data_IF_410570455241
#
_entry.id   IF_410570455241
#
_cell.length_a   1.000
_cell.length_b   1.000
_cell.length_c   1.000
_cell.angle_alpha   90.00
_cell.angle_beta   90.00
_cell.angle_gamma   90.00
#
_symmetry.space_group_name_H-M   'P 1'
#
loop_
_entity.id
_entity.type
_entity.pdbx_description
1 polymer ?
#
# COMPACT_ATOMS: atom_id res chain seq x y z
N UNK A 1 -8.33 7.83 -20.20
CA UNK A 1 -8.60 6.50 -21.13
C UNK A 1 -7.75 5.34 -21.13
N UNK A 2 -7.29 4.95 -19.56
CA UNK A 2 -6.35 4.61 -18.71
C UNK A 2 -6.56 3.05 -19.26
N UNK A 3 -6.91 2.44 -19.76
CA UNK A 3 -7.64 1.06 -20.27
C UNK A 3 -7.42 0.50 -21.80
N UNK A 4 -7.36 1.82 -22.55
CA UNK A 4 -6.91 1.79 -24.30
C UNK A 4 -5.51 1.70 -23.90
N UNK A 5 -4.45 2.09 -22.87
CA UNK A 5 -2.74 2.19 -23.15
C UNK A 5 -2.51 1.37 -22.35
N UNK A 6 -3.10 1.03 -21.06
CA UNK A 6 -2.57 0.30 -19.62
C UNK A 6 -3.06 -1.10 -20.12
N UNK A 7 -1.84 -1.91 -20.86
CA UNK A 7 -2.43 -3.71 -20.47
C UNK A 7 -2.13 -4.14 -19.38
N UNK A 8 -1.79 -3.34 -18.02
CA UNK A 8 -1.80 -4.04 -17.01
C UNK A 8 -2.94 -4.16 -16.19
N UNK A 9 -4.15 -3.24 -16.49
CA UNK A 9 -5.43 -3.30 -15.69
C UNK A 9 -6.10 -4.57 -16.50
N UNK A 10 -5.97 -5.28 -17.26
CA UNK A 10 -6.33 -6.29 -17.96
C UNK A 10 -6.31 -7.27 -16.89
N UNK A 11 -5.13 -7.10 -16.61
CA UNK A 11 -4.42 -8.36 -15.79
C UNK A 11 -4.57 -8.74 -14.68
N UNK A 12 -4.89 -7.15 -13.94
CA UNK A 12 -4.96 -7.52 -12.28
C UNK A 12 -6.81 -7.69 -12.29
N UNK A 13 -7.92 -7.31 -13.79
CA UNK A 13 -9.04 -7.51 -13.45
C UNK A 13 -9.20 -9.21 -13.65
N UNK A 14 -8.34 -9.82 -14.18
CA UNK A 14 -8.13 -11.53 -14.51
C UNK A 14 -7.74 -12.08 -12.86
N UNK A 15 -6.36 -11.65 -12.03
CA UNK A 15 -5.69 -12.18 -11.35
C UNK A 15 -6.36 -11.29 -9.88
N UNK A 16 -6.61 -10.19 -9.51
CA UNK A 16 -7.73 -9.27 -8.51
C UNK A 16 -8.79 -10.86 -8.33
N UNK A 17 -9.41 -11.10 -9.26
CA UNK A 17 -10.84 -11.20 -9.42
C UNK A 17 -10.68 -13.03 -8.64
N UNK A 18 -9.40 -13.74 -8.89
CA UNK A 18 -8.90 -14.90 -8.89
C UNK A 18 -8.71 -15.00 -7.28
N UNK A 19 -6.94 -14.14 -6.78
CA UNK A 19 -6.61 -14.08 -5.81
C UNK A 19 -7.34 -13.51 -4.58
N UNK A 20 -8.33 -12.58 -4.83
CA UNK A 20 -9.23 -12.41 -3.29
C UNK A 20 -10.32 -13.41 -3.18
N UNK A 21 -10.48 -14.17 -4.17
CA UNK A 21 -11.08 -15.93 -3.64
C UNK A 21 -10.44 -17.35 -3.32
N UNK A 22 -9.14 -16.59 -3.16
CA UNK A 22 -8.03 -17.58 -2.51
C UNK A 22 -7.49 -17.45 -1.64
N UNK A 23 -7.43 -16.04 -1.22
CA UNK A 23 -6.74 -15.29 0.52
C UNK A 23 -8.18 -14.74 1.18
N UNK A 24 -8.99 -14.64 0.79
CA UNK A 24 -10.10 -14.22 2.02
C UNK A 24 -11.14 -14.98 1.57
N UNK A 25 -10.80 -15.65 3.01
CA UNK A 25 -11.80 -16.70 3.59
C UNK A 25 -13.18 -16.09 4.20
N UNK A 26 -13.72 -15.33 3.72
CA UNK A 26 -15.42 -14.87 3.76
C UNK A 26 -16.28 -15.76 3.33
N UNK A 27 -16.14 -17.28 2.87
CA UNK A 27 -17.09 -17.73 2.16
C UNK A 27 -16.46 -19.85 2.46
N UNK A 28 -17.15 -20.17 2.31
CA UNK A 28 -16.69 -21.55 2.08
C UNK A 28 -16.29 -22.00 1.35
N UNK A 29 -14.46 -22.71 1.04
CA UNK A 29 -13.94 -23.27 0.13
C UNK A 29 -14.88 -23.58 -1.22
N UNK A 30 -15.90 -24.55 -1.33
CA UNK A 30 -16.70 -24.76 -2.56
C UNK A 30 -17.61 -23.37 -3.15
N UNK A 31 -17.93 -22.71 -1.92
CA UNK A 31 -18.57 -21.15 -2.96
C UNK A 31 -17.55 -20.49 -3.10
N UNK A 32 -16.28 -20.58 -2.81
CA UNK A 32 -15.29 -19.64 -3.52
C UNK A 32 -14.95 -20.01 -4.79
N UNK A 33 -14.57 -21.58 -4.64
CA UNK A 33 -14.20 -22.21 -6.34
C UNK A 33 -15.53 -22.34 -7.17
N UNK A 34 -16.85 -22.15 -7.03
CA UNK A 34 -18.06 -21.82 -7.56
C UNK A 34 -17.60 -21.02 -8.32
N UNK A 35 -17.10 -19.56 -7.76
CA UNK A 35 -17.21 -18.46 -8.29
C UNK A 35 -15.65 -18.57 -9.10
N UNK A 36 -14.74 -18.83 -8.59
CA UNK A 36 -13.12 -18.85 -9.93
C UNK A 36 -13.36 -19.87 -10.79
N UNK A 37 -14.34 -20.28 -10.79
CA UNK A 37 -14.97 -21.33 -11.94
C UNK A 37 -15.62 -20.56 -12.68
N UNK A 38 -16.79 -19.35 -12.27
CA UNK A 38 -17.35 -18.85 -13.09
C UNK A 38 -16.78 -17.91 -13.89
N UNK A 39 -15.95 -17.33 -12.64
CA UNK A 39 -14.80 -16.10 -13.42
C UNK A 39 -13.73 -16.63 -14.18
N UNK A 40 -13.29 -17.76 -14.35
CA UNK A 40 -12.59 -18.42 -15.68
C UNK A 40 -13.12 -18.23 -16.87
N UNK A 41 -14.56 -18.72 -17.16
CA UNK A 41 -15.60 -18.87 -17.79
C UNK A 41 -15.63 -17.12 -19.03
N UNK A 42 -15.00 -16.82 -18.23
CA UNK A 42 -15.16 -15.18 -18.87
C UNK A 42 -13.68 -14.60 -19.42
N UNK A 43 -12.57 -15.40 -19.02
CA UNK A 43 -11.50 -15.07 -19.99
C UNK A 43 -10.98 -14.85 -21.30
N UNK A 44 -12.19 -15.72 -21.96
CA UNK A 44 -11.94 -14.99 -23.80
C UNK A 44 -12.50 -13.99 -24.17
N UNK A 45 -14.24 -13.47 -22.98
CA UNK A 45 -14.24 -12.24 -23.42
C UNK A 45 -13.30 -11.43 -22.83
N UNK A 46 -12.85 -11.32 -21.55
CA UNK A 46 -11.92 -10.04 -21.12
C UNK A 46 -10.83 -10.29 -22.07
N UNK A 47 -10.19 -11.08 -22.54
CA UNK A 47 -8.97 -10.84 -23.24
C UNK A 47 -9.42 -10.60 -24.89
N UNK A 48 -10.48 -10.90 -25.37
CA UNK A 48 -11.03 -10.49 -26.49
C UNK A 48 -11.47 -8.31 -26.50
N UNK A 49 -12.26 -8.02 -25.63
CA UNK A 49 -11.89 -6.74 -25.13
C UNK A 49 -10.81 -6.17 -24.96
N UNK A 50 -9.80 -6.75 -24.35
CA UNK A 50 -8.08 -6.49 -24.16
C UNK A 50 -7.43 -5.73 -25.32
N UNK A 51 -8.27 -6.70 -26.39
CA UNK A 51 -7.18 -6.64 -27.57
C UNK A 51 -8.26 -5.58 -28.64
N UNK A 52 -9.49 -5.51 -28.53
CA UNK A 52 -9.98 -4.59 -29.11
C UNK A 52 -9.84 -3.25 -28.87
N UNK A 53 -9.58 -3.05 -27.18
CA UNK A 53 -9.44 -1.87 -26.37
C UNK A 53 -8.15 -1.31 -26.16
N UNK A 54 -7.06 -1.97 -26.56
CA UNK A 54 -5.50 -1.71 -26.27
C UNK A 54 -4.94 -0.62 -27.61
N UNK A 55 -4.57 0.24 -27.47
CA UNK A 55 -4.23 1.23 -28.39
C UNK A 55 -3.01 1.57 -28.08
N UNK A 56 -1.80 0.99 -29.10
CA UNK A 56 -0.84 2.36 -28.81
C UNK A 56 -0.54 2.41 -27.44
N UNK A 57 -0.44 1.26 -26.58
CA UNK A 57 0.21 1.25 -25.24
C UNK A 57 1.78 2.10 -24.76
N UNK A 58 2.08 2.42 -23.91
CA UNK A 58 3.56 2.71 -23.62
C UNK A 58 4.10 1.57 -23.54
N UNK A 59 5.61 1.47 -23.66
CA UNK A 59 6.26 0.77 -23.63
C UNK A 59 6.92 -0.19 -22.89
N UNK A 60 6.94 1.28 -21.37
CA UNK A 60 7.37 0.45 -20.04
C UNK A 60 5.78 -0.76 -19.11
N UNK A 61 4.70 0.32 -19.86
CA UNK A 61 3.80 -0.75 -19.52
C UNK A 61 3.24 -2.08 -19.84
N UNK A 62 3.83 -1.95 -21.08
CA UNK A 62 3.39 -3.40 -22.20
C UNK A 62 4.34 -4.42 -21.62
N UNK A 63 5.84 -4.17 -21.21
CA UNK A 63 6.70 -4.88 -20.41
C UNK A 63 6.33 -5.51 -19.09
N UNK A 64 5.75 -4.51 -18.46
CA UNK A 64 5.22 -4.92 -17.25
C UNK A 64 3.65 -5.78 -17.70
N UNK A 65 2.71 -5.31 -17.97
CA UNK A 65 1.65 -6.39 -18.88
C UNK A 65 1.90 -7.84 -19.32
N UNK A 66 3.14 -7.70 -19.53
CA UNK A 66 3.14 -9.39 -19.99
C UNK A 66 3.60 -10.12 -18.77
N UNK A 67 4.79 -9.43 -18.10
CA UNK A 67 5.02 -9.82 -16.60
C UNK A 67 3.66 -10.12 -16.28
N UNK A 68 2.61 -9.22 -15.77
CA UNK A 68 1.40 -9.46 -14.73
C UNK A 68 0.50 -10.28 -15.66
N UNK A 69 0.53 -10.68 -16.80
CA UNK A 69 -0.42 -12.16 -17.31
C UNK A 69 0.36 -13.12 -17.80
N UNK A 70 1.69 -12.79 -17.56
CA UNK A 70 2.58 -14.15 -17.40
C UNK A 70 2.29 -14.86 -15.73
N UNK A 71 2.28 -14.03 -14.81
CA UNK A 71 2.02 -14.24 -13.28
C UNK A 71 1.20 -14.84 -13.20
N UNK A 72 -0.05 -14.08 -13.81
CA UNK A 72 -1.81 -14.55 -13.41
C UNK A 72 -1.79 -15.89 -13.97
N UNK A 73 -1.55 -16.31 -15.34
CA UNK A 73 -1.53 -17.60 -15.88
C UNK A 73 -0.66 -18.45 -14.82
N UNK A 74 0.87 -18.29 -14.43
CA UNK A 74 1.32 -18.95 -13.57
C UNK A 74 0.14 -19.79 -12.13
N UNK A 75 0.12 -18.35 -11.46
CA UNK A 75 -0.83 -18.31 -10.22
C UNK A 75 -2.10 -19.65 -10.50
N UNK A 76 -2.69 -19.70 -12.06
CA UNK A 76 -3.91 -20.77 -12.54
C UNK A 76 -3.34 -22.48 -12.05
N UNK A 77 -2.20 -22.34 -12.58
CA UNK A 77 -1.31 -23.98 -12.07
C UNK A 77 -0.47 -23.83 -11.03
N UNK A 78 -0.15 -23.02 -10.13
CA UNK A 78 0.33 -23.24 -9.15
C UNK A 78 -0.31 -23.11 -7.93
N UNK A 79 -0.56 -21.88 -7.89
CA UNK A 79 -1.46 -21.18 -6.95
C UNK A 79 -2.85 -21.84 -6.26
N UNK A 80 -3.95 -21.73 -7.16
CA UNK A 80 -4.87 -22.54 -7.14
C UNK A 80 -4.61 -24.20 -6.34
N UNK A 81 -4.09 -24.31 -6.77
CA UNK A 81 -3.91 -26.26 -5.90
C UNK A 81 -3.62 -25.95 -4.55
N UNK A 82 -2.89 -25.06 -4.29
CA UNK A 82 -2.20 -24.63 -2.66
C UNK A 82 -3.06 -24.11 -2.03
N UNK A 83 -3.70 -23.40 -2.49
CA UNK A 83 -4.81 -22.02 -2.02
C UNK A 83 -6.04 -23.09 -1.42
N UNK A 84 -6.33 -24.36 -2.16
CA UNK A 84 -7.36 -25.01 -2.44
C UNK A 84 -7.27 -26.69 -1.47
N UNK A 85 -6.18 -26.49 -1.54
CA UNK A 85 -5.31 -27.93 -0.97
C UNK A 85 -6.10 -28.94 -0.27
N UNK A 86 -7.03 -28.37 1.00
CA UNK A 86 -7.78 -29.05 1.31
C UNK A 86 -9.16 -29.92 0.94
N UNK A 87 -9.24 -29.26 -0.65
CA UNK A 87 -10.44 -29.89 -1.45
C UNK A 87 -9.41 -30.84 -2.27
N UNK A 88 -8.41 -31.33 -2.30
CA UNK A 88 -7.84 -32.15 -3.55
C UNK A 88 -9.13 -33.37 -3.51
N UNK A 89 -8.81 -33.99 -4.88
CA UNK A 89 -9.56 -34.70 -5.06
C UNK A 89 -10.99 -34.55 -5.29
N UNK A 90 -11.69 -33.62 -5.41
CA UNK A 90 -13.34 -33.45 -5.08
C UNK A 90 -13.95 -33.20 -6.41
N UNK A 91 -14.85 -33.57 -7.11
CA UNK A 91 -15.71 -33.27 -8.44
C UNK A 91 -15.64 -31.58 -8.53
N UNK A 92 -15.54 -31.11 -7.59
CA UNK A 92 -15.35 -29.71 -7.87
C UNK A 92 -14.13 -29.06 -8.16
N UNK A 93 -12.77 -29.67 -7.00
CA UNK A 93 -11.66 -29.39 -7.56
C UNK A 93 -11.16 -29.65 -8.82
N UNK A 94 -11.54 -30.91 -9.61
CA UNK A 94 -11.54 -31.21 -10.94
C UNK A 94 -12.34 -30.40 -12.06
N UNK A 95 -13.32 -30.00 -11.53
CA UNK A 95 -13.79 -29.18 -12.48
C UNK A 95 -13.42 -27.30 -12.51
N UNK A 96 -12.51 -27.30 -11.03
CA UNK A 96 -11.71 -25.86 -11.42
C UNK A 96 -10.62 -26.01 -11.97
N UNK A 97 -9.86 -27.44 -11.84
CA UNK A 97 -8.71 -27.66 -12.73
C UNK A 97 -8.53 -27.66 -14.29
N UNK A 98 -9.89 -27.97 -14.96
CA UNK A 98 -10.54 -27.98 -15.94
C UNK A 98 -10.48 -26.81 -16.87
N UNK A 99 -11.19 -25.78 -15.68
CA UNK A 99 -11.16 -24.53 -16.15
C UNK A 99 -10.12 -23.60 -16.13
N UNK A 100 -9.12 -23.54 -15.31
CA UNK A 100 -7.95 -23.28 -15.08
C UNK A 100 -7.04 -23.20 -16.09
N UNK A 101 -7.26 -25.15 -16.54
CA UNK A 101 -6.58 -25.66 -18.12
C UNK A 101 -6.87 -25.00 -19.30
N UNK A 102 -7.97 -24.46 -18.91
CA UNK A 102 -8.44 -23.85 -20.66
C UNK A 102 -8.46 -22.14 -20.47
N UNK A 103 -8.65 -21.81 -19.29
CA UNK A 103 -8.10 -20.48 -19.27
C UNK A 103 -6.71 -20.26 -19.69
N UNK A 104 -5.50 -20.50 -18.97
CA UNK A 104 -3.79 -20.44 -18.98
C UNK A 104 -3.45 -20.58 -19.96
N UNK A 105 -3.77 -21.18 -21.25
CA UNK A 105 -3.19 -20.76 -22.57
C UNK A 105 -3.80 -19.51 -23.20
N UNK A 106 -4.67 -19.43 -23.16
CA UNK A 106 -5.12 -18.37 -23.43
C UNK A 106 -4.71 -16.97 -22.77
N UNK A 107 -4.43 -16.96 -21.41
CA UNK A 107 -3.80 -15.82 -20.84
C UNK A 107 -2.56 -15.47 -21.77
N UNK A 108 -1.95 -16.87 -21.63
CA UNK A 108 -0.22 -17.43 -22.14
C UNK A 108 -0.48 -16.74 -23.86
N UNK A 109 -1.05 -16.85 -24.26
CA UNK A 109 -1.05 -16.63 -26.10
C UNK A 109 -1.74 -15.41 -26.08
N UNK A 110 -2.34 -14.67 -25.17
CA UNK A 110 -2.71 -12.92 -25.22
C UNK A 110 -1.17 -12.15 -24.72
N UNK A 111 -0.12 -12.98 -23.31
CA UNK A 111 0.88 -12.32 -23.02
C UNK A 111 1.60 -12.11 -24.63
N UNK A 112 2.19 -13.80 -25.25
CA UNK A 112 2.98 -13.93 -26.34
C UNK A 112 2.55 -12.78 -27.55
N UNK A 113 1.25 -12.28 -27.64
CA UNK A 113 0.89 -11.30 -28.74
C UNK A 113 1.23 -10.44 -28.11
N UNK A 114 0.77 -9.42 -26.51
CA UNK A 114 1.44 -8.69 -26.24
C UNK A 114 3.06 -8.71 -26.92
N UNK A 115 3.43 -9.51 -26.23
CA UNK A 115 5.65 -9.45 -26.72
C UNK A 115 5.45 -9.00 -27.79
N UNK A 116 4.86 -10.15 -28.73
CA UNK A 116 5.38 -10.13 -30.30
C UNK A 116 4.63 -9.17 -31.34
N UNK A 117 3.73 -9.00 -30.97
CA UNK A 117 2.63 -8.14 -31.92
C UNK A 117 2.50 -6.59 -31.45
N UNK A 118 2.49 -5.84 -30.16
CA UNK A 118 2.34 -5.05 -28.99
C UNK A 118 3.75 -4.38 -29.16
N UNK A 119 4.43 -4.60 -28.16
CA UNK A 119 5.93 -4.41 -27.60
C UNK A 119 6.80 -3.67 -28.67
N UNK A 120 6.89 -4.41 -30.19
CA UNK A 120 8.07 -4.19 -30.98
C UNK A 120 7.28 -2.54 -31.67
N UNK A 121 6.02 -2.05 -31.59
CA UNK A 121 5.35 -0.80 -31.91
C UNK A 121 4.83 -0.24 -30.36
N UNK A 122 5.27 -0.58 -29.64
CA UNK A 122 4.62 0.39 -28.40
C UNK A 122 5.58 1.91 -28.00
N UNK A 123 5.07 2.59 -28.72
CA UNK A 123 5.56 3.94 -28.36
C UNK A 123 4.44 4.66 -27.57
N UNK A 124 3.51 4.59 -26.82
CA UNK A 124 2.45 5.51 -26.29
C UNK A 124 3.59 6.33 -25.56
N UNK A 125 2.33 7.45 -25.09
CA UNK A 125 3.72 8.40 -23.83
C UNK A 125 2.82 7.93 -22.54
N UNK A 126 3.55 7.94 -21.42
CA UNK A 126 2.36 7.85 -20.27
C UNK A 126 2.72 8.97 -19.53
N UNK A 127 3.09 10.08 -20.19
CA UNK A 127 3.30 11.04 -19.17
C UNK A 127 1.42 11.72 -20.06
N UNK A 128 0.56 12.55 -18.91
CA UNK A 128 -0.41 12.76 -19.35
C UNK A 128 -0.36 14.07 -19.10
N UNK A 129 0.29 14.86 -18.83
CA UNK A 129 0.51 16.29 -18.67
C UNK A 129 -0.15 16.79 -17.31
N UNK A 130 -0.15 18.47 -16.81
CA UNK A 130 0.20 18.39 -15.62
C UNK A 130 -1.75 18.74 -15.83
N UNK A 131 -2.32 19.34 -16.62
CA UNK A 131 -3.60 19.65 -16.34
C UNK A 131 -4.53 18.14 -16.07
N UNK A 132 -3.89 16.83 -16.94
CA UNK A 132 -4.79 15.38 -16.52
C UNK A 132 -4.67 15.29 -15.32
N UNK A 133 -3.17 15.59 -14.88
CA UNK A 133 -2.58 15.04 -13.04
C UNK A 133 -3.58 15.73 -12.08
N UNK A 134 -4.17 16.91 -12.35
CA UNK A 134 -4.68 17.75 -11.46
C UNK A 134 -6.33 17.35 -11.72
N UNK A 135 -6.47 16.99 -12.58
CA UNK A 135 -7.93 16.45 -12.32
C UNK A 135 -8.19 14.82 -11.88
N UNK A 136 -6.95 14.13 -11.89
CA UNK A 136 -7.13 13.06 -11.24
C UNK A 136 -7.09 12.95 -9.79
N UNK A 137 -6.33 13.54 -9.37
CA UNK A 137 -6.13 14.19 -8.08
C UNK A 137 -7.10 14.76 -7.94
N UNK A 138 -8.15 15.62 -7.97
CA UNK A 138 -9.11 16.19 -8.15
C UNK A 138 -10.59 14.98 -8.31
N UNK A 139 -10.53 13.80 -8.96
CA UNK A 139 -11.25 13.09 -9.18
C UNK A 139 -11.10 11.42 -8.42
N UNK A 140 -9.91 11.15 -7.59
CA UNK A 140 -9.41 10.18 -7.03
C UNK A 140 -9.22 10.19 -5.79
N UNK A 141 -8.80 11.59 -5.57
CA UNK A 141 -8.12 11.77 -4.30
C UNK A 141 -8.82 12.63 -3.57
N UNK A 142 -10.22 13.42 -4.06
CA UNK A 142 -11.24 14.58 -3.89
C UNK A 142 -9.62 15.66 -3.45
N UNK A 143 -8.94 16.20 -4.01
CA UNK A 143 -7.80 17.07 -3.29
C UNK A 143 -7.92 18.31 -4.99
N UNK A 144 -8.29 18.74 -4.95
CA UNK A 144 -8.42 20.38 -6.03
C UNK A 144 -7.56 21.23 -5.94
N UNK A 145 -6.52 21.06 -4.55
CA UNK A 145 -5.38 21.85 -4.64
C UNK A 145 -4.32 21.91 -5.94
N UNK A 146 -3.95 23.32 -5.87
CA UNK A 146 -3.31 23.53 -7.64
C UNK A 146 -1.29 22.84 -7.15
N UNK A 147 -1.22 21.92 -8.12
CA UNK A 147 -0.12 20.87 -8.54
C UNK A 147 1.28 21.48 -8.06
N UNK A 148 1.23 22.99 -8.45
CA UNK A 148 2.69 24.00 -7.79
C UNK A 148 2.49 23.78 -6.25
N UNK A 149 1.47 24.08 -5.69
CA UNK A 149 1.21 23.89 -4.39
C UNK A 149 1.36 23.07 -3.47
N UNK A 150 1.06 22.00 -3.63
CA UNK A 150 1.70 20.10 -3.35
C UNK A 150 2.75 20.39 -3.74
N UNK A 151 3.80 20.71 -5.25
CA UNK A 151 4.64 20.40 -5.10
C UNK A 151 5.39 21.35 -3.79
N UNK A 152 5.47 22.49 -4.02
CA UNK A 152 5.85 23.62 -2.81
C UNK A 152 5.40 22.80 -1.03
N UNK A 153 4.38 22.28 -0.72
CA UNK A 153 4.76 20.98 0.75
C UNK A 153 5.42 20.50 0.50
N UNK A 154 5.54 19.06 -0.84
CA UNK A 154 6.22 18.09 -0.86
C UNK A 154 7.94 19.05 -0.50
N UNK A 155 8.31 19.87 -1.14
CA UNK A 155 9.75 19.98 -1.13
C UNK A 155 10.24 20.76 0.13
N UNK A 156 9.09 21.50 0.63
CA UNK A 156 9.22 22.13 2.39
C UNK A 156 9.17 20.87 3.22
N UNK A 157 8.51 19.70 2.99
CA UNK A 157 8.37 18.80 4.00
C UNK A 157 9.35 17.90 3.95
N UNK A 158 9.89 17.61 2.46
CA UNK A 158 11.46 16.49 2.29
C UNK A 158 12.31 17.13 3.25
N UNK A 159 12.26 18.67 2.69
CA UNK A 159 13.99 19.22 3.55
C UNK A 159 13.77 19.24 5.06
N UNK A 160 12.69 19.30 6.06
CA UNK A 160 12.47 19.58 7.51
C UNK A 160 12.28 17.45 7.71
N UNK A 161 11.96 17.09 7.13
CA UNK A 161 12.77 15.05 7.33
C UNK A 161 13.64 14.90 6.99
N UNK A 162 14.36 15.53 6.11
CA UNK A 162 16.00 15.33 5.91
C UNK A 162 16.52 15.99 7.24
N UNK A 163 15.92 17.29 7.47
CA UNK A 163 17.10 17.54 8.53
C UNK A 163 16.95 16.69 9.80
N UNK A 164 15.46 16.15 10.36
CA UNK A 164 15.07 15.89 11.23
C UNK A 164 16.13 14.26 11.57
N UNK A 165 16.04 13.20 10.20
CA UNK A 165 16.81 12.49 9.91
C UNK A 165 18.09 12.52 10.15
N UNK A 166 18.88 13.68 9.99
CA UNK A 166 20.38 14.18 10.41
C UNK A 166 20.36 14.14 11.67
N UNK A 167 19.04 15.09 11.92
CA UNK A 167 19.20 15.06 13.53
C UNK A 167 19.35 13.90 14.53
N UNK A 168 18.55 12.92 14.21
CA UNK A 168 18.19 11.91 14.39
C UNK A 168 19.59 10.73 14.82
N UNK A 169 20.15 11.20 13.48
CA UNK A 169 21.59 10.03 13.26
C UNK A 169 22.61 10.61 14.29
N UNK A 170 22.66 12.12 14.07
CA UNK A 170 23.64 12.40 15.18
C UNK A 170 23.64 12.01 16.04
N UNK A 171 21.84 11.88 17.04
CA UNK A 171 21.81 11.79 18.45
C UNK A 171 22.40 9.81 18.84
N UNK A 172 22.27 8.86 17.58
CA UNK A 172 23.04 7.72 17.56
C UNK A 172 24.61 7.68 17.24
N UNK A 173 25.44 8.27 16.66
CA UNK A 173 26.81 8.94 16.69
C UNK A 173 26.99 10.29 16.05
N UNK A 174 27.40 11.17 17.11
CA UNK A 174 27.90 12.46 16.59
C UNK A 174 28.62 12.64 15.47
N UNK A 175 28.85 13.62 14.35
CA UNK A 175 29.81 13.52 12.98
C UNK A 175 29.95 12.55 12.39
N UNK A 176 28.92 11.37 12.58
CA UNK A 176 28.68 10.32 11.46
C UNK A 176 27.87 11.04 10.16
N UNK A 177 28.09 10.13 9.11
CA UNK A 177 27.13 10.24 7.88
C UNK A 177 25.77 10.06 7.85
N UNK A 178 24.77 10.10 8.22
CA UNK A 178 23.68 10.22 8.37
C UNK A 178 23.34 8.68 7.49
N UNK A 179 23.73 8.28 6.19
CA UNK A 179 22.96 7.00 5.45
C UNK A 179 23.88 5.58 6.52
N UNK A 180 25.28 6.40 6.52
CA UNK A 180 26.12 5.11 7.29
C UNK A 180 25.34 4.62 8.65
N UNK A 181 25.14 5.41 9.32
CA UNK A 181 24.16 5.46 10.89
C UNK A 181 23.18 4.74 10.19
N UNK A 182 22.33 4.76 9.32
CA UNK A 182 20.95 4.34 8.82
C UNK A 182 21.35 2.76 8.52
N UNK A 183 22.34 2.80 7.85
CA UNK A 183 22.94 0.95 7.18
C UNK A 183 23.21 0.48 8.34
N UNK A 184 24.05 0.82 9.04
CA UNK A 184 24.11 0.29 10.73
C UNK A 184 22.68 -0.01 11.79
N UNK A 185 21.83 0.77 11.40
CA UNK A 185 20.39 0.43 11.65
C UNK A 185 20.03 -0.68 11.19
N UNK A 186 19.74 -0.98 10.03
CA UNK A 186 19.76 -1.92 9.18
C UNK A 186 19.81 -3.16 9.30
N UNK A 187 21.07 -3.56 10.04
CA UNK A 187 21.77 -4.66 10.48
C UNK A 187 21.03 -5.33 11.81
N UNK A 188 20.48 -4.60 12.71
CA UNK A 188 19.79 -4.95 13.94
C UNK A 188 18.40 -5.94 13.13
N UNK A 189 18.53 -7.09 12.71
CA UNK A 189 17.32 -7.64 12.53
C UNK A 189 17.19 -9.15 13.11
N UNK A 190 15.71 -9.47 13.14
CA UNK A 190 15.29 -11.16 13.37
C UNK A 190 16.67 -11.77 12.48
N UNK A 191 16.32 -12.76 12.82
CA UNK A 191 17.34 -14.14 12.00
C UNK A 191 16.51 -14.71 11.32
N UNK A 192 16.78 -15.39 10.00
CA UNK A 192 15.79 -16.06 9.18
C UNK A 192 15.16 -17.17 9.52
N UNK A 193 13.43 -16.96 9.77
CA UNK A 193 12.97 -18.00 10.62
C UNK A 193 12.17 -17.58 12.23
N UNK A 194 12.84 -15.92 12.34
CA UNK A 194 12.42 -15.76 13.67
C UNK A 194 11.32 -14.11 13.04
N UNK A 195 11.50 -13.79 11.62
CA UNK A 195 10.55 -12.57 11.42
C UNK A 195 9.29 -12.35 11.93
N UNK A 196 8.22 -13.80 11.48
CA UNK A 196 7.40 -13.88 12.27
C UNK A 196 6.85 -13.87 13.67
N UNK A 197 7.71 -14.48 13.88
CA UNK A 197 7.31 -14.46 16.25
C UNK A 197 8.33 -12.89 16.40
N UNK A 198 9.27 -12.67 16.06
CA UNK A 198 9.61 -11.10 16.16
C UNK A 198 8.50 -10.16 16.05
N UNK A 199 7.85 -10.11 14.78
CA UNK A 199 6.69 -9.51 14.07
C UNK A 199 5.12 -9.51 14.93
N UNK A 200 5.16 -10.67 15.19
CA UNK A 200 4.24 -10.74 16.56
C UNK A 200 4.09 -10.03 17.39
N UNK A 201 5.62 -10.10 18.59
CA UNK A 201 5.74 -9.36 19.69
C UNK A 201 5.76 -8.10 19.54
N UNK A 202 6.28 -7.29 18.47
CA UNK A 202 6.32 -5.58 18.07
C UNK A 202 4.64 -5.73 18.14
N UNK A 203 4.26 -6.55 17.21
CA UNK A 203 2.21 -6.04 17.19
C UNK A 203 1.71 -5.82 18.60
N UNK A 204 2.42 -6.80 19.45
CA UNK A 204 1.40 -7.16 20.70
C UNK A 204 1.68 -6.01 21.64
N UNK A 205 3.03 -5.53 21.64
CA UNK A 205 3.65 -4.47 22.28
C UNK A 205 3.18 -3.17 21.87
N UNK A 206 2.68 -2.64 20.48
CA UNK A 206 1.84 -1.50 19.75
C UNK A 206 0.74 -1.47 19.92
N UNK A 207 0.30 -2.66 20.65
CA UNK A 207 -0.71 -3.11 21.22
C UNK A 207 -1.33 -2.52 22.56
N UNK A 208 -0.18 -2.95 23.43
CA UNK A 208 -0.21 -2.60 24.68
C UNK A 208 0.02 -1.07 24.89
N UNK A 209 1.27 -0.36 23.86
CA UNK A 209 1.43 1.43 24.08
C UNK A 209 -0.19 1.87 23.76
N UNK A 210 -0.66 1.83 22.58
CA UNK A 210 -1.61 2.05 22.20
C UNK A 210 -2.97 1.87 23.36
N UNK A 211 -2.88 1.36 23.91
CA UNK A 211 -4.37 0.79 25.22
C UNK A 211 -3.33 1.49 26.68
N UNK A 212 -2.08 1.77 27.00
CA UNK A 212 -1.41 2.36 28.08
C UNK A 212 -2.08 3.94 28.18
N UNK A 213 -1.13 4.38 26.55
CA UNK A 213 -1.30 5.90 26.23
C UNK A 213 -2.69 6.01 26.17
N UNK A 214 -3.74 5.27 26.10
CA UNK A 214 -5.39 5.81 26.27
C UNK A 214 -5.55 6.79 24.36
N UNK A 215 -4.56 5.88 23.64
CA UNK A 215 -4.63 6.65 21.92
C UNK A 215 -5.61 6.23 21.15
N UNK A 216 -6.48 4.92 21.44
CA UNK A 216 -7.84 4.40 21.04
C UNK A 216 -8.71 3.17 21.56
N UNK A 217 -9.62 2.85 21.41
CA UNK A 217 -9.40 1.41 22.17
C UNK A 217 -9.39 0.40 21.02
N UNK A 218 -9.14 -0.89 21.77
CA UNK A 218 -8.91 -1.87 20.84
C UNK A 218 -10.29 -2.70 21.12
N UNK A 219 -11.33 -3.11 19.84
CA UNK A 219 -12.27 -4.02 20.15
C UNK A 219 -12.09 -5.25 21.15
N UNK A 220 -12.72 -5.61 21.88
CA UNK A 220 -12.65 -6.79 22.98
C UNK A 220 -13.11 -8.12 22.02
N UNK A 221 -11.91 -9.16 22.34
CA UNK A 221 -11.95 -10.51 21.99
C UNK A 221 -10.95 -10.29 20.41
N UNK A 222 -10.62 -9.40 20.10
CA UNK A 222 -9.65 -9.33 18.20
C UNK A 222 -8.91 -8.91 18.24
N UNK A 223 -7.84 -9.41 17.95
CA UNK A 223 -6.49 -9.36 18.25
C UNK A 223 -6.06 -9.39 16.34
N UNK A 224 -4.85 -8.69 16.32
CA UNK A 224 -3.95 -8.91 15.39
C UNK A 224 -3.76 -10.28 15.15
N UNK A 225 -3.04 -11.12 14.20
CA UNK A 225 -2.38 -12.56 14.08
C UNK A 225 -1.43 -12.63 13.16
N UNK A 226 -0.44 -12.41 13.12
CA UNK A 226 0.77 -12.48 12.40
C UNK A 226 1.00 -13.98 11.86
N UNK A 227 1.35 -14.38 11.12
CA UNK A 227 1.35 -15.43 10.18
C UNK A 227 2.64 -15.88 8.95
N UNK A 228 3.00 -16.35 8.56
CA UNK A 228 3.76 -16.67 7.51
C UNK A 228 3.14 -16.44 6.43
N UNK A 229 3.42 -15.50 5.40
CA UNK A 229 2.48 -15.40 4.00
C UNK A 229 2.46 -16.91 3.56
N UNK A 230 1.01 -17.16 2.73
CA UNK A 230 1.39 -18.16 2.38
C UNK A 230 1.79 -18.24 1.30
N UNK A 231 2.13 -19.62 -0.17
CA UNK A 231 3.36 -19.87 -0.87
C UNK A 231 2.72 -18.89 -2.36
N UNK A 232 1.78 -18.71 -1.96
CA UNK A 232 1.15 -18.08 -3.25
C UNK A 232 0.29 -16.75 -3.53
N UNK A 233 1.18 -16.05 -1.76
CA UNK A 233 0.44 -14.77 -1.83
C UNK A 233 1.90 -14.01 -0.88
N UNK A 234 3.19 -13.77 -1.45
CA UNK A 234 4.30 -13.58 -1.15
C UNK A 234 4.77 -12.41 -1.60
N UNK A 235 4.76 -11.16 -0.32
CA UNK A 235 4.60 -9.78 -0.41
C UNK A 235 5.77 -9.72 0.11
N UNK A 236 6.04 -8.49 0.69
CA UNK A 236 7.03 -7.94 2.06
C UNK A 236 6.02 -8.38 3.44
N UNK A 237 4.86 -7.30 3.65
CA UNK A 237 4.31 -7.41 4.71
C UNK A 237 2.59 -6.78 4.33
N UNK A 238 1.88 -8.10 4.62
CA UNK A 238 0.38 -7.54 3.91
C UNK A 238 -0.58 -7.68 5.13
N UNK A 239 -1.51 -6.58 5.45
CA UNK A 239 -2.81 -7.20 6.08
C UNK A 239 -3.83 -7.50 5.64
N UNK A 240 -4.38 -8.43 6.06
CA UNK A 240 -5.35 -9.04 5.82
C UNK A 240 -6.53 -8.74 6.68
N UNK A 241 -6.83 -7.65 6.91
CA UNK A 241 -8.00 -7.06 7.79
C UNK A 241 -9.44 -7.29 7.57
N UNK A 242 -10.80 -8.06 8.44
CA UNK A 242 -12.01 -8.20 7.99
C UNK A 242 -12.30 -7.20 7.20
N UNK A 243 -12.77 -7.00 6.05
CA UNK A 243 -13.40 -6.31 5.38
C UNK A 243 -15.08 -5.56 6.59
N UNK A 244 -14.97 -4.47 6.42
CA UNK A 244 -15.64 -3.58 7.16
C UNK A 244 -17.29 -4.14 6.93
N UNK A 245 -17.72 -4.62 5.47
CA UNK A 245 -19.07 -5.39 5.78
C UNK A 245 -19.26 -6.91 6.02
N UNK A 246 -18.19 -7.29 6.57
CA UNK A 246 -18.48 -9.16 6.92
C UNK A 246 -19.19 -8.94 8.23
N UNK A 247 -20.06 -9.99 8.46
CA UNK A 247 -20.87 -9.37 9.87
C UNK A 247 -21.28 -11.07 9.67
N UNK A 248 -20.42 -12.08 11.28
CA UNK A 248 -19.83 -11.59 11.95
C UNK A 248 -18.43 -11.13 11.47
N UNK A 249 -17.76 -9.95 12.37
CA UNK A 249 -16.29 -9.99 11.74
C UNK A 249 -15.40 -11.28 11.22
N UNK A 250 -14.49 -11.56 10.23
CA UNK A 250 -13.72 -12.54 9.91
C UNK A 250 -12.29 -11.99 10.96
N UNK A 251 -11.39 -13.21 10.95
CA UNK A 251 -9.86 -13.21 11.40
C UNK A 251 -9.48 -12.53 10.44
N UNK A 252 -8.49 -11.40 11.08
CA UNK A 252 -7.47 -10.93 10.51
C UNK A 252 -5.96 -11.36 10.68
N UNK A 253 -5.29 -11.63 9.91
CA UNK A 253 -4.15 -11.77 9.30
C UNK A 253 -2.93 -10.61 9.25
N UNK A 254 -1.84 -10.51 9.71
CA UNK A 254 -0.60 -9.86 9.42
C UNK A 254 0.51 -10.66 8.74
N UNK A 255 0.48 -11.17 7.14
CA UNK A 255 1.05 -11.86 6.19
C UNK A 255 2.59 -11.48 6.51
N UNK A 256 3.30 -12.13 6.55
CA UNK A 256 4.94 -11.71 6.64
C UNK A 256 5.94 -12.66 6.01
N UNK A 257 6.50 -12.06 4.47
CA UNK A 257 7.79 -13.02 4.03
C UNK A 257 8.77 -13.13 4.72
N UNK A 258 9.04 -13.77 5.12
CA UNK A 258 10.33 -14.30 5.70
C UNK A 258 11.56 -14.30 4.68
N UNK A 259 12.74 -14.73 5.01
CA UNK A 259 14.09 -15.06 4.27
C UNK A 259 13.60 -15.89 3.60
N UNK A 260 14.18 -16.56 2.36
CA UNK A 260 13.83 -18.07 1.46
C UNK A 260 15.31 -18.92 1.86
N UNK A 261 14.75 -19.91 2.21
CA UNK A 261 16.15 -21.08 2.50
C UNK A 261 16.69 -21.25 1.54
N UNK A 262 16.19 -20.82 0.16
CA UNK A 262 16.44 -21.34 -1.12
C UNK A 262 17.73 -19.96 -1.83
N UNK A 263 17.40 -18.88 -1.10
CA UNK A 263 18.51 -17.62 -1.66
C UNK A 263 20.00 -17.99 -1.10
N UNK A 264 20.61 -17.76 -1.98
CA UNK A 264 21.93 -17.63 -1.61
C UNK A 264 22.18 -16.06 -0.11
N UNK A 265 22.77 -16.68 0.56
CA UNK A 265 23.21 -15.87 1.94
C UNK A 265 22.74 -14.42 2.31
N UNK A 266 23.81 -14.41 1.12
CA UNK A 266 23.88 -12.35 0.75
C UNK A 266 22.65 -12.27 0.82
N UNK A 267 21.73 -12.32 0.06
CA UNK A 267 20.02 -12.45 -0.96
C UNK A 267 19.54 -11.92 0.51
N UNK A 268 19.46 -13.21 1.50
CA UNK A 268 18.91 -13.57 2.29
C UNK A 268 19.47 -12.57 3.43
N UNK A 269 20.31 -12.05 4.02
CA UNK A 269 20.69 -10.96 4.53
C UNK A 269 20.20 -9.53 3.75
N UNK A 270 20.43 -9.15 2.79
CA UNK A 270 19.64 -7.95 2.45
C UNK A 270 18.27 -8.32 2.20
N UNK A 271 17.88 -9.34 2.32
CA UNK A 271 16.20 -9.25 2.00
C UNK A 271 15.64 -8.96 3.95
N UNK A 272 16.56 -9.93 5.03
CA UNK A 272 16.03 -9.71 6.41
C UNK A 272 16.51 -7.87 6.98
N UNK A 273 17.51 -7.11 6.17
CA UNK A 273 17.67 -5.72 6.73
C UNK A 273 16.47 -4.90 6.39
N UNK A 274 15.55 -5.25 5.51
CA UNK A 274 13.75 -4.89 5.51
C UNK A 274 13.59 -5.27 7.04
N UNK A 275 13.54 -6.09 7.27
CA UNK A 275 12.79 -6.09 8.32
C UNK A 275 14.17 -5.90 9.94
N UNK A 276 14.49 -4.92 9.47
CA UNK A 276 15.37 -4.60 10.91
C UNK A 276 13.95 -4.02 11.58
N UNK A 277 14.73 -4.06 13.06
CA UNK A 277 13.81 -3.97 14.33
C UNK A 277 12.80 -2.47 13.75
N UNK A 278 13.75 -1.59 13.79
CA UNK A 278 12.92 -0.21 13.56
C UNK A 278 11.99 0.22 12.39
N UNK A 279 12.40 -0.95 11.30
CA UNK A 279 11.63 -0.55 10.20
C UNK A 279 10.41 -1.55 10.03
N UNK A 280 10.60 -2.91 11.33
CA UNK A 280 9.29 -4.04 11.76
C UNK A 280 8.22 -3.01 12.29
N UNK A 281 8.88 -2.12 13.35
CA UNK A 281 8.20 -1.21 14.65
C UNK A 281 7.26 -0.42 13.37
N UNK A 282 7.75 0.45 12.77
CA UNK A 282 6.90 1.34 11.80
C UNK A 282 6.02 0.67 10.62
N UNK A 283 6.78 -0.27 10.14
CA UNK A 283 5.38 -1.35 8.93
C UNK A 283 4.33 -1.77 10.27
N UNK A 284 4.74 -1.93 10.98
CA UNK A 284 3.36 -2.57 12.24
C UNK A 284 2.83 -1.85 12.33
N UNK A 285 3.17 -0.51 12.52
CA UNK A 285 2.50 0.63 13.26
C UNK A 285 1.58 1.07 11.87
N UNK A 286 2.13 0.95 10.93
CA UNK A 286 1.10 1.15 9.40
C UNK A 286 0.38 0.05 9.07
N UNK A 287 0.67 -0.84 9.53
CA UNK A 287 -0.35 -2.46 8.38
C UNK A 287 -1.25 -2.53 9.77
N UNK A 288 -0.71 -2.71 10.85
CA UNK A 288 -1.43 -3.25 11.99
C UNK A 288 -2.22 -2.24 13.36
N UNK A 289 -0.68 -1.70 13.82
CA UNK A 289 -1.49 -1.18 15.58
C UNK A 289 -0.69 0.45 15.48
N UNK A 290 -1.16 1.48 15.63
CA UNK A 290 -2.44 1.73 15.05
C UNK A 290 -3.57 1.67 13.90
N UNK A 291 -2.35 1.45 12.53
CA UNK A 291 -3.19 1.45 11.42
C UNK A 291 -4.03 1.17 10.99
N UNK A 292 -3.82 0.33 9.83
CA UNK A 292 -4.87 -0.01 8.53
C UNK A 292 -5.76 -1.44 9.59
N UNK A 293 -5.04 -1.99 10.31
CA UNK A 293 -6.30 -3.22 11.15
C UNK A 293 -6.74 -2.11 11.97
N UNK A 294 -6.66 -1.82 12.71
CA UNK A 294 -7.16 -0.55 13.93
C UNK A 294 -8.27 0.18 13.31
N UNK A 295 -8.05 0.89 12.48
CA UNK A 295 -9.26 1.56 11.22
C UNK A 295 -9.76 0.89 10.77
N UNK A 296 -9.78 -0.33 10.27
CA UNK A 296 -10.63 -1.39 9.89
C UNK A 296 -11.87 -1.86 10.60
N UNK A 297 -11.22 -1.80 11.72
CA UNK A 297 -12.52 -2.22 13.03
C UNK A 297 -13.12 -0.83 13.33
N UNK A 298 -12.54 -0.12 13.31
CA UNK A 298 -13.81 1.12 13.44
C UNK A 298 -14.44 1.89 12.45
N UNK A 299 -13.90 1.17 11.04
CA UNK A 299 -15.19 1.60 9.75
C UNK A 299 -15.73 0.58 9.91
N UNK A 300 -16.23 -0.44 10.66
CA UNK A 300 -17.42 -1.08 10.47
C UNK A 300 -18.41 -0.56 11.49
N UNK A 301 -18.34 0.63 11.92
CA UNK A 301 -19.08 1.52 12.80
C UNK A 301 -19.50 2.54 11.64
N UNK A 302 -19.22 2.71 10.67
CA UNK A 302 -19.33 3.79 9.92
C UNK A 302 -20.32 4.02 9.41
N UNK A 303 -21.17 5.35 9.32
CA UNK A 303 -22.44 5.22 9.06
C UNK A 303 -22.50 5.16 7.27
N UNK A 304 -23.90 4.12 6.59
CA UNK A 304 -23.46 4.04 5.28
C UNK A 304 -22.95 3.55 4.72
N UNK A 305 -23.48 2.64 2.97
CA UNK A 305 -22.21 1.75 2.93
C UNK A 305 -20.98 2.67 2.14
N UNK A 306 -21.24 3.91 1.38
CA UNK A 306 -20.12 4.33 0.43
C UNK A 306 -19.06 4.86 1.07
N UNK A 307 -19.25 4.98 2.55
CA UNK A 307 -17.50 5.51 3.17
C UNK A 307 -17.44 4.27 4.30
N UNK A 308 -17.85 3.40 4.28
CA UNK A 308 -17.32 1.80 4.71
C UNK A 308 -16.80 1.33 3.16
N UNK A 309 -17.06 1.19 2.09
CA UNK A 309 -16.21 0.26 1.24
C UNK A 309 -15.58 1.00 -0.34
N UNK A 310 -16.22 2.09 -0.03
CA UNK A 310 -15.31 2.89 -1.56
C UNK A 310 -14.07 2.66 -1.95
N UNK A 311 -12.79 1.86 -1.09
CA UNK A 311 -11.95 1.37 -0.92
C UNK A 311 -12.23 0.25 -2.30
N UNK A 312 -13.03 -0.93 -2.34
CA UNK A 312 -13.51 -2.21 -2.64
C UNK A 312 -13.65 -2.03 -4.37
N UNK A 313 -13.47 -1.05 -5.08
CA UNK A 313 -14.02 -0.04 -6.32
C UNK A 313 -12.60 -0.69 -7.21
N UNK A 314 -11.73 -1.46 -7.16
CA UNK A 314 -10.79 -1.63 -8.73
C UNK A 314 -11.69 -2.77 -9.48
N UNK A 315 -11.12 -2.23 -11.04
CA UNK A 315 -10.20 -0.97 -11.36
C UNK A 315 -9.95 0.19 -11.41
N UNK A 316 -10.92 1.08 -10.13
CA UNK A 316 -11.16 2.53 -10.13
C UNK A 316 -9.94 2.74 -9.47
N UNK A 317 -9.30 3.92 -9.59
CA UNK A 317 -8.33 4.05 -8.58
C UNK A 317 -8.79 5.13 -7.24
N UNK A 318 -8.03 4.87 -6.37
CA UNK A 318 -8.18 4.78 -5.12
C UNK A 318 -8.38 6.06 -4.20
N UNK A 319 -9.23 6.46 -3.53
CA UNK A 319 -8.83 7.80 -2.63
C UNK A 319 -7.40 7.16 -1.61
N UNK A 320 -6.03 6.61 -2.04
CA UNK A 320 -5.21 6.49 -1.43
C UNK A 320 -5.38 7.39 0.37
N UNK A 321 -5.55 8.80 0.13
CA UNK A 321 -5.35 9.51 1.31
C UNK A 321 -6.62 9.75 2.40
N UNK A 322 -7.38 8.72 2.47
CA UNK A 322 -7.87 8.68 3.71
C UNK A 322 -7.36 7.63 4.39
N UNK A 323 -7.09 6.36 4.11
CA UNK A 323 -6.91 5.05 4.54
C UNK A 323 -4.98 5.02 5.05
N UNK A 324 -4.54 5.37 3.60
CA UNK A 324 -2.77 5.51 3.89
C UNK A 324 -2.61 6.35 4.32
N UNK A 325 -3.19 7.77 4.50
CA UNK A 325 -2.98 8.75 5.31
C UNK A 325 -3.27 8.61 6.60
N UNK A 326 -3.78 7.75 7.03
CA UNK A 326 -4.10 7.49 8.61
C UNK A 326 -3.02 6.44 9.19
N UNK A 327 -2.36 5.32 8.52
CA UNK A 327 -1.60 4.41 8.49
C UNK A 327 -0.23 5.41 8.28
N UNK A 328 -0.39 6.07 7.31
CA UNK A 328 1.33 6.83 7.36
C UNK A 328 1.15 7.86 8.86
N UNK A 329 -0.13 8.61 9.31
CA UNK A 329 -0.47 9.48 10.40
C UNK A 329 0.23 8.50 11.70
N UNK A 330 -0.10 7.36 12.04
CA UNK A 330 -0.13 6.54 12.80
C UNK A 330 1.90 5.99 13.11
N UNK A 331 2.11 5.89 11.75
CA UNK A 331 3.82 5.56 11.75
C UNK A 331 4.10 6.97 12.39
N UNK A 332 3.96 8.37 12.70
CA UNK A 332 4.73 9.66 13.33
C UNK A 332 3.76 9.64 14.55
N UNK A 333 2.93 9.11 14.78
CA UNK A 333 2.00 8.71 15.94
C UNK A 333 2.93 8.18 16.94
N UNK A 334 3.56 7.16 17.03
CA UNK A 334 4.37 6.49 17.61
C UNK A 334 5.32 7.04 18.06
N UNK A 335 6.08 7.53 17.06
CA UNK A 335 7.10 8.32 17.44
C UNK A 335 7.50 9.41 18.29
N UNK A 336 6.19 10.68 17.88
CA UNK A 336 5.29 11.59 18.82
C UNK A 336 5.22 11.06 20.20
N UNK A 337 4.64 9.96 20.73
CA UNK A 337 4.05 9.46 22.26
C UNK A 337 5.28 8.70 22.71
N UNK A 338 6.63 8.78 22.04
CA UNK A 338 7.34 7.88 22.52
C UNK A 338 7.52 6.33 22.57
N UNK A 339 7.49 6.00 21.80
CA UNK A 339 7.13 4.01 21.90
C UNK A 339 8.32 3.74 21.93
N UNK A 340 9.00 2.83 22.46
CA UNK A 340 10.64 2.34 22.62
C UNK A 340 11.08 3.57 23.39
N UNK A 341 10.65 3.93 23.97
CA UNK A 341 11.27 5.28 25.09
C UNK A 341 12.13 6.47 24.17
N UNK A 342 11.70 6.83 22.87
CA UNK A 342 11.87 7.68 22.30
C UNK A 342 13.96 7.30 21.55
N UNK A 343 13.73 6.06 21.12
CA UNK A 343 14.97 5.70 20.58
C UNK A 343 15.11 6.13 19.00
N UNK A 344 16.02 6.82 18.70
CA UNK A 344 16.15 7.41 17.60
C UNK A 344 16.56 6.52 15.99
N UNK A 345 16.45 5.60 16.48
CA UNK A 345 16.44 4.11 15.02
C UNK A 345 14.87 4.23 14.60
N UNK A 346 13.87 3.91 15.55
CA UNK A 346 12.55 4.07 15.72
C UNK A 346 12.35 5.28 14.76
N UNK A 347 13.14 6.63 15.32
CA UNK A 347 12.39 7.96 14.04
C UNK A 347 13.08 8.27 13.01
N UNK A 348 14.28 7.43 12.51
CA UNK A 348 15.43 7.07 11.49
C UNK A 348 13.84 6.38 10.43
N UNK A 349 13.77 5.22 10.64
CA UNK A 349 12.94 4.16 10.10
C UNK A 349 11.81 4.99 9.63
N UNK A 350 10.94 5.82 10.65
CA UNK A 350 9.91 6.50 9.92
C UNK A 350 9.83 7.71 9.21
N UNK A 351 11.09 8.34 9.55
CA UNK A 351 11.69 9.35 8.44
C UNK A 351 11.73 9.00 7.03
N UNK A 352 12.78 7.81 7.22
CA UNK A 352 13.42 7.39 5.77
C UNK A 352 11.65 6.72 5.29
N UNK A 353 10.96 6.42 5.50
CA UNK A 353 9.66 6.15 5.33
C UNK A 353 9.01 7.20 4.43
N UNK A 354 8.71 8.05 5.51
CA UNK A 354 8.33 9.38 5.04
C UNK A 354 8.68 10.27 3.79
N UNK A 355 10.15 10.52 3.93
CA UNK A 355 10.87 10.81 2.64
C UNK A 355 10.50 9.98 1.72
N UNK A 356 10.04 9.16 1.39
CA UNK A 356 9.68 7.97 0.57
C UNK A 356 8.25 8.55 -0.41
N UNK A 357 7.66 8.52 1.28
CA UNK A 357 6.37 9.40 0.46
C UNK A 357 5.77 10.71 0.09
N UNK A 358 6.88 11.51 0.13
CA UNK A 358 7.26 12.50 -0.18
C UNK A 358 7.92 12.71 -1.77
N UNK A 359 8.91 11.99 -2.11
CA UNK A 359 9.47 11.62 -3.55
C UNK A 359 8.28 10.64 -4.09
N UNK A 360 7.43 9.87 -3.43
CA UNK A 360 6.28 9.47 -4.37
C UNK A 360 5.57 11.03 -4.80
N UNK A 361 4.87 11.94 -4.27
CA UNK A 361 4.14 12.79 -4.64
C UNK A 361 5.10 13.60 -5.82
N UNK A 362 6.22 13.84 -5.61
CA UNK A 362 6.65 14.63 -6.74
C UNK A 362 7.31 13.71 -8.24
N UNK A 363 7.36 12.80 -7.42
CA UNK A 363 7.64 11.86 -9.01
C UNK A 363 6.17 11.89 -9.31
N UNK A 364 5.39 11.86 -9.34
CA UNK A 364 3.76 11.42 -9.79
C UNK A 364 3.66 12.36 -10.52
N UNK A 365 3.93 13.77 -9.58
CA UNK A 365 3.31 14.86 -10.35
C UNK A 365 4.87 15.32 -11.67
N UNK A 366 6.00 15.55 -11.12
CA UNK A 366 6.64 16.05 -12.44
C UNK A 366 7.09 15.07 -13.48
N UNK A 367 7.13 13.40 -13.16
CA UNK A 367 7.11 12.56 -14.40
C UNK A 367 5.60 12.76 -15.44
N UNK A 368 4.60 12.90 -14.64
CA UNK A 368 3.23 12.61 -15.84
C UNK A 368 3.20 14.42 -16.10
N UNK A 369 4.06 15.67 -15.87
CA UNK A 369 3.74 17.21 -16.20
C UNK A 369 4.86 17.18 -16.98
N UNK A 370 5.81 16.04 -17.54
CA UNK A 370 7.00 15.66 -18.26
C UNK A 370 8.52 17.01 -17.64
N UNK A 371 8.07 17.28 -16.33
CA UNK A 371 9.51 17.77 -15.50
C UNK A 371 10.76 16.97 -15.49
N UNK A 372 10.20 15.55 -15.24
CA UNK A 372 11.18 14.50 -14.81
C UNK A 372 11.40 13.91 -15.30
N UNK A 373 12.57 12.96 -15.63
CA UNK A 373 12.45 11.71 -16.11
C UNK A 373 12.41 10.56 -15.25
N UNK A 374 11.90 9.28 -15.96
CA UNK A 374 12.19 8.37 -14.87
C UNK A 374 13.92 8.13 -14.21
N UNK A 375 14.58 8.64 -14.47
CA UNK A 375 15.93 8.44 -14.06
C UNK A 375 15.80 9.65 -12.76
N UNK A 376 15.73 10.56 -12.90
CA UNK A 376 15.40 11.71 -12.21
C UNK A 376 14.46 11.24 -10.79
N UNK A 377 13.40 10.63 -11.25
CA UNK A 377 12.47 10.38 -10.14
C UNK A 377 13.04 9.13 -9.01
N UNK A 378 13.81 8.36 -10.04
CA UNK A 378 14.77 7.43 -9.23
C UNK A 378 15.57 8.46 -8.61
N UNK A 379 16.47 9.19 -9.06
CA UNK A 379 17.57 10.03 -8.48
C UNK A 379 16.67 10.47 -6.58
N UNK A 380 15.65 11.34 -6.91
CA UNK A 380 14.64 11.56 -5.91
C UNK A 380 14.88 10.76 -4.74
N UNK A 381 14.29 8.84 -4.92
CA UNK A 381 14.41 7.99 -4.35
C UNK A 381 15.65 7.78 -3.51
N UNK A 382 16.66 7.59 -4.38
CA UNK A 382 17.94 7.71 -3.57
C UNK A 382 18.95 8.73 -2.76
N UNK A 383 18.63 9.53 -3.73
CA UNK A 383 19.33 10.68 -2.99
C UNK A 383 18.89 11.29 -1.84
N UNK A 384 17.97 11.69 -2.05
CA UNK A 384 16.82 12.31 -1.23
C UNK A 384 16.09 11.96 -0.05
N UNK A 385 15.48 10.21 -0.15
CA UNK A 385 14.96 9.74 0.43
C UNK A 385 15.93 8.40 0.88
N UNK A 386 16.68 8.34 0.78
CA UNK A 386 17.84 7.35 1.28
C UNK A 386 17.49 5.64 0.59
N UNK A 387 16.86 5.92 -0.35
CA UNK A 387 16.33 4.21 -0.96
C UNK A 387 17.07 3.52 -1.35
N UNK A 388 17.64 2.31 -0.97
CA UNK A 388 18.53 1.80 -2.10
C UNK A 388 17.92 1.69 -3.10
N UNK A 389 18.76 1.00 -4.67
CA UNK A 389 18.70 1.50 -5.88
C UNK A 389 17.76 0.41 -6.18
N UNK A 390 17.99 -0.49 -5.84
CA UNK A 390 17.20 -1.50 -6.72
C UNK A 390 15.17 -1.65 -5.91
N UNK A 391 15.37 -0.73 -5.24
CA UNK A 391 13.66 -0.37 -4.48
C UNK A 391 13.41 1.18 -5.15
N UNK A 392 14.20 1.98 -5.06
CA UNK A 392 14.44 3.37 -5.89
C UNK A 392 13.75 2.86 -7.23
N UNK A 393 14.34 2.09 -8.12
CA UNK A 393 14.12 1.97 -9.50
C UNK A 393 12.81 1.30 -9.51
N UNK A 394 12.29 0.65 -8.61
CA UNK A 394 10.88 -0.16 -9.00
C UNK A 394 9.83 1.34 -8.34
N UNK A 395 10.34 1.87 -7.66
CA UNK A 395 9.39 3.15 -6.94
C UNK A 395 9.34 4.52 -8.64
N UNK A 396 10.31 4.53 -8.84
CA UNK A 396 10.26 5.34 -9.76
C UNK A 396 9.52 4.70 -11.06
N UNK A 397 9.51 3.88 -11.58
CA UNK A 397 8.78 2.63 -12.71
C UNK A 397 7.48 2.77 -12.29
N UNK A 398 7.20 2.96 -10.99
CA UNK A 398 5.33 2.75 -10.39
C UNK A 398 5.13 4.88 -10.87
N UNK A 399 5.87 5.44 -11.00
CA UNK A 399 5.69 6.88 -10.91
C UNK A 399 4.69 7.01 -12.18
N UNK A 400 5.44 5.85 -13.32
CA UNK A 400 5.12 5.81 -14.31
C UNK A 400 3.18 5.97 -14.66
N UNK A 401 2.72 4.83 -14.18
CA UNK A 401 1.37 4.65 -14.04
C UNK A 401 0.72 4.92 -12.94
N UNK A 402 1.01 5.64 -11.51
CA UNK A 402 0.43 6.34 -10.74
C UNK A 402 0.63 7.80 -10.75
N UNK A 403 -0.04 8.50 -11.35
CA UNK A 403 0.25 10.26 -11.12
C UNK A 403 -0.44 10.49 -9.61
N UNK A 404 -0.96 9.82 -8.74
CA UNK A 404 -1.89 10.72 -7.88
C UNK A 404 -1.29 9.95 -6.73
N UNK A 405 0.19 9.20 -6.72
CA UNK A 405 1.23 8.45 -5.75
C UNK A 405 1.64 9.58 -4.53
N UNK A 406 0.94 10.47 -4.60
CA UNK A 406 1.22 11.24 -3.20
C UNK A 406 0.25 11.22 -2.32
N UNK A 407 -1.12 10.21 -2.62
CA UNK A 407 -1.97 10.44 -1.25
C UNK A 407 -1.69 10.16 -0.21
N UNK A 408 -0.60 8.89 0.08
CA UNK A 408 -0.40 8.66 1.42
C UNK A 408 0.31 9.88 2.56
N UNK A 409 1.31 10.70 1.75
CA UNK A 409 1.67 11.84 2.44
C UNK A 409 0.79 12.54 2.23
N UNK A 410 -0.20 13.60 1.44
CA UNK A 410 -1.04 14.56 1.71
C UNK A 410 -2.47 13.91 2.33
N UNK A 411 -2.35 12.79 2.65
CA UNK A 411 -3.55 12.51 3.81
C UNK A 411 -3.10 12.60 4.96
N UNK A 412 -1.71 12.34 5.40
CA UNK A 412 -1.26 12.81 6.56
C UNK A 412 -0.87 14.03 6.77
N UNK A 413 -0.55 14.71 6.03
CA UNK A 413 -0.70 16.31 6.20
C UNK A 413 -1.10 16.88 6.57
N UNK A 414 -2.88 16.35 5.64
CA UNK A 414 -4.07 16.61 5.92
C UNK A 414 -4.50 16.46 7.39
N UNK A 415 -4.44 14.93 7.94
CA UNK A 415 -4.51 15.05 9.12
C UNK A 415 -3.41 15.67 10.20
N UNK A 416 -2.82 15.75 9.91
CA UNK A 416 -1.78 16.77 10.94
C UNK A 416 -2.53 17.92 11.51
N UNK A 417 -2.99 18.70 9.86
CA UNK A 417 -3.42 20.15 10.00
C UNK A 417 -4.68 20.24 10.65
N UNK A 418 -5.63 19.15 10.59
CA UNK A 418 -6.93 18.83 10.96
C UNK A 418 -6.69 18.99 12.48
N UNK A 419 -5.53 17.79 13.04
CA UNK A 419 -5.46 17.81 14.56
C UNK A 419 -4.81 19.04 15.14
N UNK A 420 -3.90 19.95 14.53
CA UNK A 420 -3.15 21.13 15.07
C UNK A 420 -4.41 22.78 14.89
N UNK A 421 -5.53 22.43 13.95
CA UNK A 421 -6.09 23.29 14.17
C UNK A 421 -7.32 22.94 15.12
N UNK A 422 -7.85 21.77 15.19
CA UNK A 422 -8.29 20.95 16.42
C UNK A 422 -8.23 21.32 17.77
N UNK A 423 -6.94 21.53 18.18
CA UNK A 423 -5.60 21.63 19.33
C UNK A 423 -5.99 23.08 19.22
N UNK A 424 -5.66 23.75 18.21
CA UNK A 424 -6.10 25.54 18.87
C UNK A 424 -7.28 26.23 19.04
N UNK A 425 -8.46 24.94 18.37
CA UNK A 425 -9.85 25.62 18.26
C UNK A 425 -10.14 25.22 19.93
N UNK A 426 -9.89 23.93 19.87
CA UNK A 426 -10.83 23.49 21.55
C UNK A 426 -9.52 23.40 23.23
N UNK A 427 -8.25 23.82 22.26
CA UNK A 427 -7.68 24.56 23.80
C UNK A 427 -7.55 22.95 24.96
N UNK A 428 -7.97 22.88 26.19
CA UNK A 428 -7.91 21.95 26.89
C UNK A 428 -8.86 21.31 27.07
N UNK A 429 -10.19 21.20 26.17
CA UNK A 429 -10.96 20.35 25.62
C UNK A 429 -10.35 19.10 24.69
N UNK A 430 -9.50 19.70 24.13
CA UNK A 430 -8.69 18.97 22.68
C UNK A 430 -8.52 17.36 23.63
N UNK A 431 -9.00 16.07 22.71
CA UNK A 431 -8.78 14.92 23.58
C UNK A 431 -8.11 13.76 22.48
N UNK A 432 -6.93 13.55 22.41
CA UNK A 432 -6.44 13.03 20.73
C UNK A 432 -6.98 11.72 20.94
N UNK A 433 -7.52 10.68 21.80
CA UNK A 433 -8.51 9.81 21.71
C UNK A 433 -9.49 9.91 20.82
N UNK A 434 -10.22 10.66 21.11
CA UNK A 434 -11.76 11.07 20.57
C UNK A 434 -11.44 12.10 19.54
N UNK A 435 -9.83 12.35 19.02
CA UNK A 435 -10.15 12.90 17.43
C UNK A 435 -9.58 11.39 17.04
N UNK A 436 -8.84 10.87 17.34
CA UNK A 436 -8.59 9.30 16.38
C UNK A 436 -9.50 8.65 16.16
N UNK A 437 -10.48 7.96 17.33
CA UNK A 437 -11.99 7.23 17.53
C UNK A 437 -12.28 7.96 16.30
N UNK A 438 -13.02 9.08 16.36
CA UNK A 438 -13.67 9.96 15.41
C UNK A 438 -13.65 9.78 13.77
N UNK A 439 -12.21 10.04 13.81
CA UNK A 439 -11.21 9.92 12.23
C UNK A 439 -11.39 8.78 12.14
N UNK A 440 -11.66 7.79 12.13
CA UNK A 440 -11.37 6.48 12.16
C UNK A 440 -12.86 5.74 11.80
N UNK A 441 -13.71 6.43 12.55
CA UNK A 441 -15.17 6.45 12.67
C UNK A 441 -16.01 6.66 11.31
N UNK A 442 -15.12 7.90 10.63
CA UNK A 442 -16.10 8.48 9.72
C UNK A 442 -15.61 7.67 8.13
N UNK A 443 -14.54 6.48 8.41
CA UNK A 443 -14.31 5.71 7.64
C UNK A 443 -13.54 5.69 6.34
N UNK A 444 -13.65 5.58 5.10
CA UNK A 444 -12.62 6.79 4.30
C UNK A 444 -12.98 8.14 3.41
N UNK A 445 -13.57 8.88 4.23
CA UNK A 445 -13.82 10.23 4.02
C UNK A 445 -12.65 10.75 3.44
N UNK A 446 -12.79 11.53 2.24
CA UNK A 446 -11.38 12.35 1.86
C UNK A 446 -11.17 13.37 2.82
N UNK A 447 -10.09 14.14 3.19
CA UNK A 447 -9.42 14.67 4.07
C UNK A 447 -10.35 15.67 4.68
N UNK A 448 -10.90 16.32 3.32
CA UNK A 448 -11.62 17.95 3.60
C UNK A 448 -12.46 17.42 4.00
N UNK A 449 -13.83 16.45 3.82
CA UNK A 449 -14.80 16.10 4.12
C UNK A 449 -14.69 15.36 5.93
N UNK A 450 -13.08 15.12 6.36
CA UNK A 450 -13.25 14.92 7.95
C UNK A 450 -12.98 16.43 8.34
N UNK A 451 -12.51 17.62 8.16
CA UNK A 451 -12.39 19.06 8.65
C UNK A 451 -14.03 19.30 8.24
N UNK A 452 -14.67 18.72 7.51
CA UNK A 452 -16.44 19.09 7.68
C UNK A 452 -17.09 18.03 9.03
N UNK A 453 -16.49 17.16 9.08
CA UNK A 453 -17.55 16.52 9.74
C UNK A 453 -16.89 16.67 11.42
N UNK A 454 -15.59 17.46 11.42
CA UNK A 454 -14.60 17.30 12.75
C UNK A 454 -14.85 19.01 13.39
N UNK A 455 -15.47 20.05 12.53
CA UNK A 455 -15.94 21.65 12.49
C UNK A 455 -16.70 21.78 11.43
N UNK A 456 -18.07 21.73 11.30
CA UNK A 456 -19.00 21.51 10.80
C UNK A 456 -19.12 23.40 9.71
N UNK A 457 -19.06 23.45 8.78
CA UNK A 457 -18.97 24.72 7.78
C UNK A 457 -17.27 25.18 7.97
N UNK A 458 -16.88 24.60 8.04
CA UNK A 458 -15.20 25.19 8.14
C UNK A 458 -14.51 24.62 6.66
N UNK A 459 -14.52 25.32 5.59
CA UNK A 459 -14.09 24.80 4.40
C UNK A 459 -12.57 25.59 4.38
N UNK A 460 -11.72 25.83 5.28
CA UNK A 460 -9.88 26.02 5.55
C UNK A 460 -9.75 25.10 4.64
N UNK A 461 -8.28 25.21 3.62
CA UNK A 461 -7.52 23.90 3.21
C UNK A 461 -6.78 23.37 4.46
N UNK A 462 -7.43 21.59 4.58
CA UNK A 462 -6.58 20.59 4.87
C UNK A 462 -5.03 20.62 4.88
N UNK A 463 -4.87 20.05 3.52
CA UNK A 463 -3.36 20.03 3.26
C UNK A 463 -2.41 21.35 3.38
N UNK A 464 -2.01 21.75 4.02
CA UNK A 464 -0.97 22.77 4.27
C UNK A 464 0.76 22.36 4.34
#
# INVERSE_FOLDING_TARGET
QNWRRNPMLYASALSDGVSNLMTMENAPAPVRTRRIIAKLASVPQLLQAARTNLKNPPKLFTERGIGFMRGAAEMLDHDIPLAFAAQKGTPLMDSLTRAAATARPLITAYADWLEKDVLPTATGEYRIGAAAVARRYKAEELIDQPLPSLIAIGERELAVYQTQFRAAAARLAPGRDPLDVWREVRHDHPKAGDVVAATQKIVDSLTDFVVRKGLAVVPPGERVVVAPAQPFDLGFASMHASPPLENPPVKSFYYITDASASMPAAEQEAWLERYNYASLINTSAHEAMPGHWLHSTYMRKTPGKVRRIWIGLNPFPQPSSGQDGWAHYSEQLMVEEKFGGGDPRIELAQLSDAMTRVCRLLSGIRVHSGEWTLAQSQACFEDRAYVPTSAAKRESERASYDPTYGGYFLGKRGILTLRRDLVATMGSSFNLRTFHERFMTNGIAPIWAHRQLFLPGDTAQVVQ
#
